data_IF_380112699399
#
_entry.id   IF_380112699399
#
_cell.length_a   1.000
_cell.length_b   1.000
_cell.length_c   1.000
_cell.angle_alpha   90.00
_cell.angle_beta   90.00
_cell.angle_gamma   90.00
#
_symmetry.space_group_name_H-M   'P 1'
#
loop_
_entity.id
_entity.type
_entity.pdbx_description
1 polymer ?
#
# COMPACT_ATOMS: atom_id res chain seq x y z
N UNK A 1 -53.48 13.97 -37.04
CA UNK A 1 -52.13 13.64 -37.92
C UNK A 1 -51.28 13.16 -37.10
N UNK A 2 -51.78 11.31 -36.36
CA UNK A 2 -52.56 10.41 -37.08
C UNK A 2 -51.88 9.69 -38.30
N UNK A 3 -51.00 9.16 -38.31
CA UNK A 3 -50.62 7.47 -39.19
C UNK A 3 -49.80 6.67 -38.77
N UNK A 4 -49.43 5.59 -37.87
CA UNK A 4 -50.04 4.47 -37.95
C UNK A 4 -48.66 3.57 -39.09
N UNK A 5 -48.20 2.80 -39.44
CA UNK A 5 -48.30 1.50 -38.36
C UNK A 5 -47.43 0.43 -39.45
N UNK A 6 -47.37 -1.13 -38.61
CA UNK A 6 -47.11 -2.04 -38.96
C UNK A 6 -45.55 -2.14 -40.06
N UNK A 7 -44.85 -3.62 -39.08
CA UNK A 7 -44.73 -4.67 -39.81
C UNK A 7 -44.26 -5.49 -38.26
N UNK A 8 -44.98 -6.65 -38.58
CA UNK A 8 -45.24 -7.78 -37.33
C UNK A 8 -44.65 -9.29 -38.28
N UNK A 9 -43.80 -10.37 -37.15
CA UNK A 9 -43.70 -11.32 -37.52
C UNK A 9 -42.94 -11.81 -36.43
N UNK A 10 -43.17 -12.59 -35.46
CA UNK A 10 -43.48 -13.89 -34.76
C UNK A 10 -42.19 -14.57 -34.47
N UNK A 11 -41.87 -15.06 -33.27
CA UNK A 11 -42.52 -16.62 -32.87
C UNK A 11 -41.56 -16.62 -31.22
N UNK A 12 -42.79 -17.34 -30.27
CA UNK A 12 -42.86 -17.99 -29.71
C UNK A 12 -42.02 -18.89 -28.59
N UNK A 13 -42.64 -17.87 -27.11
CA UNK A 13 -43.13 -18.70 -26.52
C UNK A 13 -42.45 -20.04 -25.54
N UNK A 14 -41.97 -20.04 -24.29
CA UNK A 14 -42.34 -21.04 -23.26
C UNK A 14 -41.98 -20.17 -21.81
N UNK A 15 -43.07 -20.00 -21.13
CA UNK A 15 -42.93 -19.60 -20.06
C UNK A 15 -42.90 -20.60 -19.09
N UNK A 16 -42.95 -20.28 -17.67
CA UNK A 16 -42.91 -20.95 -16.36
C UNK A 16 -42.65 -19.77 -15.09
N UNK A 17 -43.61 -18.93 -15.02
CA UNK A 17 -43.75 -18.11 -13.67
C UNK A 17 -43.95 -19.35 -12.40
N UNK A 18 -43.86 -19.90 -11.19
CA UNK A 18 -44.36 -19.87 -10.01
C UNK A 18 -43.78 -19.82 -8.89
N UNK A 19 -44.72 -18.91 -8.23
CA UNK A 19 -44.26 -17.78 -6.61
C UNK A 19 -44.86 -19.37 -6.14
N UNK A 20 -44.87 -18.35 -4.24
CA UNK A 20 -45.59 -18.45 -3.58
C UNK A 20 -44.79 -20.23 -2.17
N UNK A 21 -44.76 -19.63 -0.77
CA UNK A 21 -44.80 -18.73 -0.05
C UNK A 21 -44.24 -19.27 1.43
N UNK A 22 -44.41 -18.25 2.13
CA UNK A 22 -43.46 -18.47 3.96
C UNK A 22 -45.18 -19.17 4.80
N UNK A 23 -44.93 -19.88 5.67
CA UNK A 23 -46.13 -19.45 6.53
C UNK A 23 -45.50 -20.66 7.98
N UNK A 24 -45.84 -20.20 8.89
CA UNK A 24 -45.35 -20.22 10.32
C UNK A 24 -46.46 -21.20 11.08
N UNK A 25 -45.99 -21.81 12.13
CA UNK A 25 -46.96 -22.24 13.28
C UNK A 25 -47.45 -23.96 13.60
N UNK A 26 -46.53 -24.06 14.85
CA UNK A 26 -46.86 -24.68 16.69
C UNK A 26 -47.46 -26.37 15.83
N UNK A 27 -46.73 -26.62 17.20
CA UNK A 27 -47.36 -27.85 17.93
C UNK A 27 -48.54 -28.13 18.85
N UNK A 28 -48.85 -28.73 19.48
CA UNK A 28 -48.63 -30.07 20.09
C UNK A 28 -49.81 -32.01 20.14
N UNK A 29 -48.96 -32.48 20.94
CA UNK A 29 -49.51 -33.63 21.92
C UNK A 29 -50.71 -35.12 21.38
N UNK A 30 -49.89 -36.25 21.94
CA UNK A 30 -50.83 -37.00 22.60
C UNK A 30 -51.41 -38.30 21.97
N UNK A 31 -50.56 -39.60 21.80
CA UNK A 31 -50.60 -41.39 21.72
C UNK A 31 -52.07 -41.36 22.42
N UNK A 32 -52.30 -42.96 22.90
CA UNK A 32 -51.71 -44.06 22.18
C UNK A 32 -52.59 -45.55 21.36
N UNK A 33 -51.64 -46.15 20.97
CA UNK A 33 -51.81 -47.50 21.61
C UNK A 33 -51.34 -48.62 21.18
N UNK A 34 -51.02 -49.43 21.67
CA UNK A 34 -49.72 -50.55 21.97
C UNK A 34 -51.08 -52.13 21.70
N UNK A 35 -50.25 -52.98 21.50
CA UNK A 35 -49.48 -54.40 22.44
C UNK A 35 -48.87 -55.43 21.45
N UNK A 36 -47.59 -55.65 22.26
CA UNK A 36 -47.10 -56.29 23.58
C UNK A 36 -46.68 -57.57 22.98
N UNK A 37 -45.26 -58.20 22.97
CA UNK A 37 -44.85 -59.76 23.13
C UNK A 37 -43.91 -59.72 24.32
N UNK A 38 -44.31 -59.90 25.72
CA UNK A 38 -43.40 -60.44 26.90
C UNK A 38 -42.05 -61.10 26.58
N UNK A 39 -41.54 -61.42 27.54
CA UNK A 39 -40.69 -62.11 28.23
C UNK A 39 -39.40 -61.68 29.53
N UNK A 40 -39.68 -61.35 30.63
CA UNK A 40 -39.08 -60.96 32.02
C UNK A 40 -37.97 -62.40 32.34
N UNK A 41 -37.22 -61.90 33.10
CA UNK A 41 -36.73 -61.09 34.08
C UNK A 41 -34.95 -61.06 34.87
N UNK A 42 -34.68 -59.81 34.90
CA UNK A 42 -33.72 -59.59 36.49
C UNK A 42 -32.43 -59.87 35.33
N UNK A 43 -31.67 -58.60 36.11
CA UNK A 43 -30.78 -57.98 37.45
C UNK A 43 -29.78 -57.11 37.19
N UNK A 44 -29.71 -56.41 38.42
CA UNK A 44 -29.37 -55.33 38.85
C UNK A 44 -27.76 -55.06 38.22
N UNK A 45 -26.84 -53.96 37.90
CA UNK A 45 -25.62 -54.19 38.50
C UNK A 45 -24.92 -52.64 37.85
N UNK A 46 -24.68 -52.14 38.54
CA UNK A 46 -23.83 -50.38 38.38
C UNK A 46 -22.41 -50.86 37.94
N UNK A 47 -22.11 -50.26 37.09
CA UNK A 47 -20.28 -49.83 36.61
C UNK A 47 -20.57 -48.68 35.52
N UNK A 48 -19.47 -47.39 36.19
CA UNK A 48 -18.52 -47.07 35.96
C UNK A 48 -18.06 -46.56 34.37
N UNK A 49 -17.78 -45.43 34.60
CA UNK A 49 -17.47 -44.30 32.69
C UNK A 49 -16.23 -45.39 32.78
N UNK A 50 -15.67 -44.83 31.63
CA UNK A 50 -14.16 -45.19 30.85
C UNK A 50 -14.14 -43.77 30.71
N UNK A 51 -12.19 -43.68 30.67
CA UNK A 51 -12.10 -42.45 30.01
C UNK A 51 -11.28 -42.37 29.03
N UNK A 52 -11.29 -41.14 28.33
CA UNK A 52 -11.44 -40.57 26.78
C UNK A 52 -10.03 -41.54 26.33
N UNK A 53 -10.05 -42.28 24.87
CA UNK A 53 -9.08 -42.92 24.52
C UNK A 53 -8.37 -41.93 23.27
N UNK A 54 -7.18 -41.59 23.12
CA UNK A 54 -6.30 -40.59 22.38
C UNK A 54 -7.11 -41.20 20.82
N UNK A 55 -7.64 -40.12 20.46
CA UNK A 55 -7.53 -40.03 19.14
C UNK A 55 -6.13 -40.12 18.01
N UNK A 56 -6.03 -40.60 17.40
CA UNK A 56 -4.95 -40.43 16.30
C UNK A 56 -5.49 -39.58 15.19
N UNK A 57 -4.55 -38.32 15.12
CA UNK A 57 -4.55 -37.20 14.13
C UNK A 57 -3.57 -38.32 12.81
N UNK A 58 -5.45 -38.58 11.53
CA UNK A 58 -4.31 -38.82 10.69
C UNK A 58 -3.92 -37.99 10.21
N UNK A 59 -2.22 -37.59 10.33
CA UNK A 59 -1.85 -36.70 9.96
C UNK A 59 -2.18 -36.11 8.02
N UNK A 60 -2.09 -35.09 7.92
CA UNK A 60 -2.91 -34.86 6.91
C UNK A 60 -1.03 -34.73 6.15
N UNK A 61 -1.17 -35.75 4.70
CA UNK A 61 0.00 -35.75 4.08
C UNK A 61 0.36 -34.80 3.58
N UNK A 62 1.37 -34.26 3.44
CA UNK A 62 2.02 -32.83 3.29
C UNK A 62 1.61 -33.18 1.71
N UNK A 63 0.72 -32.21 1.00
CA UNK A 63 1.08 -32.64 -0.18
C UNK A 63 2.25 -32.35 -0.89
N UNK A 64 3.17 -32.86 -1.77
CA UNK A 64 4.47 -32.83 -2.29
C UNK A 64 4.01 -31.46 -3.10
N UNK A 65 4.77 -30.40 -2.83
CA UNK A 65 5.07 -29.51 -3.79
C UNK A 65 5.46 -29.81 -5.14
N UNK A 66 4.73 -29.93 -6.36
CA UNK A 66 4.97 -30.11 -7.30
C UNK A 66 6.80 -29.49 -7.85
N UNK A 67 7.55 -29.84 -8.49
CA UNK A 67 9.03 -29.49 -8.59
C UNK A 67 8.54 -27.85 -9.06
N UNK A 68 8.93 -26.85 -8.09
CA UNK A 68 8.86 -25.19 -8.59
C UNK A 68 9.35 -25.61 -10.20
N UNK A 69 7.98 -24.91 -10.92
CA UNK A 69 8.72 -24.18 -12.16
C UNK A 69 9.87 -23.66 -11.90
N UNK A 70 11.15 -23.83 -12.79
CA UNK A 70 11.66 -22.67 -12.14
C UNK A 70 11.36 -21.55 -12.97
N UNK A 71 11.53 -20.36 -11.76
CA UNK A 71 10.88 -18.95 -12.36
C UNK A 71 11.65 -18.38 -13.10
N UNK A 72 11.16 -17.44 -13.95
CA UNK A 72 11.94 -16.73 -15.04
C UNK A 72 13.19 -15.68 -14.20
N UNK A 73 13.14 -15.73 -12.89
CA UNK A 73 14.43 -14.96 -12.64
C UNK A 73 15.72 -15.76 -12.08
N UNK A 74 15.12 -17.16 -11.94
CA UNK A 74 15.89 -18.33 -11.77
C UNK A 74 16.87 -18.58 -13.06
N UNK A 75 15.96 -18.61 -13.79
CA UNK A 75 16.47 -19.08 -15.48
C UNK A 75 17.64 -18.08 -15.48
N UNK A 76 17.62 -16.36 -15.44
CA UNK A 76 18.42 -15.31 -15.90
C UNK A 76 19.48 -15.43 -14.80
N UNK A 77 19.18 -16.21 -13.42
CA UNK A 77 20.16 -15.74 -12.66
C UNK A 77 21.32 -17.06 -12.99
N UNK A 78 21.00 -18.17 -13.15
CA UNK A 78 21.64 -19.08 -13.97
C UNK A 78 22.43 -19.07 -15.05
N UNK A 79 21.58 -18.65 -16.06
CA UNK A 79 22.01 -17.88 -17.25
C UNK A 79 23.63 -17.01 -17.12
N UNK A 80 23.32 -15.97 -16.20
CA UNK A 80 24.39 -14.94 -15.98
C UNK A 80 25.37 -15.59 -14.63
N UNK A 81 25.42 -16.28 -13.83
CA UNK A 81 26.19 -17.10 -13.59
C UNK A 81 27.29 -18.01 -14.70
N UNK A 82 26.37 -18.69 -15.31
CA UNK A 82 27.18 -19.08 -16.81
C UNK A 82 27.86 -18.63 -17.31
N UNK A 83 27.58 -17.59 -17.85
CA UNK A 83 28.17 -16.45 -18.99
C UNK A 83 29.08 -15.80 -18.61
N UNK A 84 28.98 -15.26 -17.00
CA UNK A 84 29.94 -14.64 -16.04
C UNK A 84 31.22 -15.29 -15.52
N UNK A 85 30.99 -16.69 -15.24
CA UNK A 85 31.69 -17.56 -14.65
C UNK A 85 32.40 -17.89 -16.08
N UNK A 86 31.96 -18.20 -16.91
CA UNK A 86 32.93 -18.21 -18.87
C UNK A 86 34.09 -17.04 -18.26
N UNK A 87 32.92 -16.00 -18.65
CA UNK A 87 34.16 -14.29 -18.28
C UNK A 87 35.03 -14.09 -17.34
N UNK A 88 34.75 -14.95 -16.28
CA UNK A 88 35.67 -14.76 -15.16
C UNK A 88 37.10 -15.65 -15.19
N UNK A 89 36.82 -17.02 -15.72
CA UNK A 89 37.14 -18.13 -16.63
C UNK A 89 38.60 -17.44 -17.33
N UNK A 90 38.04 -17.11 -17.98
CA UNK A 90 38.70 -16.21 -19.23
C UNK A 90 39.84 -15.18 -18.39
N UNK A 91 39.46 -14.16 -17.92
CA UNK A 91 39.60 -13.06 -17.08
C UNK A 91 41.17 -13.23 -16.09
N UNK A 92 40.70 -14.19 -15.32
CA UNK A 92 41.28 -14.86 -14.37
C UNK A 92 41.09 -14.21 -13.21
N UNK A 93 41.45 -14.48 -11.53
CA UNK A 93 41.45 -13.90 -10.73
C UNK A 93 42.31 -12.46 -10.69
N UNK A 94 43.28 -12.62 -10.84
CA UNK A 94 43.91 -11.42 -10.97
C UNK A 94 43.65 -9.91 -11.86
N UNK A 95 43.08 -10.34 -12.71
CA UNK A 95 42.52 -9.46 -13.61
C UNK A 95 40.70 -8.98 -12.86
N UNK A 96 39.89 -10.14 -12.49
CA UNK A 96 38.40 -9.89 -12.12
C UNK A 96 38.54 -9.22 -10.82
N UNK A 97 39.60 -10.02 -9.76
CA UNK A 97 39.37 -9.52 -8.95
C UNK A 97 40.01 -8.37 -8.09
N UNK A 98 41.20 -7.44 -8.82
CA UNK A 98 41.73 -5.97 -9.29
C UNK A 98 40.51 -5.19 -9.40
N UNK A 99 39.75 -5.45 -10.51
CA UNK A 99 38.96 -4.87 -11.08
C UNK A 99 37.56 -4.92 -9.87
N UNK A 100 37.33 -5.74 -9.24
CA UNK A 100 36.18 -5.59 -7.97
C UNK A 100 36.74 -5.37 -7.03
N UNK A 101 38.11 -5.18 -6.60
CA UNK A 101 38.81 -4.05 -5.52
C UNK A 101 38.57 -3.31 -5.51
N UNK A 102 38.73 -2.57 -6.71
CA UNK A 102 38.67 -1.11 -7.70
C UNK A 102 37.05 -0.41 -7.48
N UNK A 103 36.19 -1.46 -8.20
CA UNK A 103 34.87 -0.88 -7.73
C UNK A 103 34.04 -0.83 -6.20
N UNK A 104 34.64 -1.85 -5.42
CA UNK A 104 34.51 -2.00 -4.31
C UNK A 104 34.89 -0.45 -3.38
N UNK A 105 36.22 -0.17 -3.97
CA UNK A 105 36.91 1.15 -3.03
C UNK A 105 36.53 2.11 -3.44
N UNK A 106 36.38 2.26 -5.31
CA UNK A 106 35.61 3.41 -5.93
C UNK A 106 34.16 3.26 -5.26
N UNK A 107 33.18 2.71 -4.73
CA UNK A 107 32.18 2.78 -4.30
C UNK A 107 31.86 3.46 -2.65
N UNK A 108 33.11 3.35 -2.04
CA UNK A 108 33.44 3.64 -0.50
C UNK A 108 33.95 5.00 -0.88
N UNK A 109 34.95 5.10 -1.58
CA UNK A 109 35.17 6.99 -1.66
C UNK A 109 34.54 7.58 -3.01
N UNK A 110 33.69 6.99 -3.51
CA UNK A 110 32.79 8.06 -4.30
C UNK A 110 31.76 8.44 -3.24
N UNK A 111 31.12 7.14 -2.43
CA UNK A 111 30.21 7.57 -1.31
C UNK A 111 30.55 8.92 -0.12
N UNK A 112 32.12 8.58 -0.16
CA UNK A 112 32.42 9.85 0.86
C UNK A 112 32.58 10.68 0.02
N UNK A 113 33.04 11.29 -1.10
CA UNK A 113 33.72 12.27 -1.96
C UNK A 113 32.01 13.23 -2.52
N UNK A 114 30.97 12.24 -2.80
CA UNK A 114 30.17 12.90 -3.29
C UNK A 114 29.08 13.81 -2.62
N UNK A 115 29.18 13.65 -1.22
CA UNK A 115 28.26 14.41 -0.79
C UNK A 115 29.17 16.24 -0.31
N UNK A 116 30.08 16.53 -0.34
CA UNK A 116 31.48 17.80 0.15
C UNK A 116 31.47 18.25 -1.71
N UNK A 117 31.87 17.10 -2.85
CA UNK A 117 32.04 17.89 -3.94
C UNK A 117 30.29 18.56 -4.75
N UNK A 118 29.23 17.57 -4.12
CA UNK A 118 28.11 18.29 -4.66
C UNK A 118 27.96 19.20 -4.18
N UNK A 119 27.96 19.67 -2.85
CA UNK A 119 27.71 20.99 -2.34
C UNK A 119 28.59 21.98 -2.97
N UNK A 120 29.53 21.87 -3.56
CA UNK A 120 30.67 23.08 -4.50
C UNK A 120 29.97 22.93 -5.71
N UNK A 121 29.70 21.98 -6.55
CA UNK A 121 29.09 22.54 -7.67
C UNK A 121 27.09 22.68 -8.09
N UNK A 122 26.79 22.74 -6.39
CA UNK A 122 25.27 23.14 -6.29
C UNK A 122 25.18 24.61 -5.85
N UNK A 123 24.91 25.72 -7.07
CA UNK A 123 24.48 26.60 -6.49
C UNK A 123 23.73 26.93 -5.59
N UNK A 124 22.46 26.19 -5.23
CA UNK A 124 21.76 26.25 -4.18
C UNK A 124 21.22 24.51 -3.67
N UNK A 125 21.77 24.54 -2.22
CA UNK A 125 21.61 23.48 -1.63
C UNK A 125 19.93 23.35 -1.70
N UNK A 126 18.91 21.94 -2.27
CA UNK A 126 17.82 21.76 -2.29
C UNK A 126 17.10 21.72 -3.33
N UNK A 127 18.27 21.64 -4.33
CA UNK A 127 17.65 22.06 -5.92
C UNK A 127 17.46 20.49 -6.52
N UNK A 128 16.38 20.73 -7.52
CA UNK A 128 16.19 18.92 -8.13
C UNK A 128 17.01 18.23 -9.13
N UNK A 129 18.17 19.41 -9.23
CA UNK A 129 19.40 18.75 -9.43
C UNK A 129 20.57 18.15 -8.75
N UNK A 130 20.48 18.75 -7.60
CA UNK A 130 21.51 18.20 -6.78
C UNK A 130 21.60 16.45 -6.43
N UNK A 131 21.01 15.45 -6.68
CA UNK A 131 20.46 13.90 -6.47
C UNK A 131 21.42 13.74 -7.80
N UNK A 132 21.13 14.45 -9.00
CA UNK A 132 22.15 14.05 -10.57
C UNK A 132 23.00 14.32 -10.19
N UNK A 133 23.51 15.30 -9.82
CA UNK A 133 24.69 16.00 -9.63
C UNK A 133 25.80 15.09 -8.61
N UNK A 134 24.88 14.36 -7.41
CA UNK A 134 25.67 13.46 -6.21
C UNK A 134 25.97 11.91 -7.23
N UNK A 135 24.88 11.74 -7.96
CA UNK A 135 24.81 10.59 -8.86
C UNK A 135 26.29 10.16 -9.55
N UNK A 136 26.22 11.56 -10.63
CA UNK A 136 27.02 11.95 -11.43
C UNK A 136 28.67 11.70 -10.61
N UNK A 137 29.03 12.55 -9.90
CA UNK A 137 30.52 12.28 -8.91
C UNK A 137 30.61 11.00 -8.85
N UNK A 138 29.60 10.06 -8.00
CA UNK A 138 29.23 8.83 -7.27
C UNK A 138 30.21 7.72 -8.84
N UNK A 139 29.42 7.67 -9.69
CA UNK A 139 29.65 7.04 -10.91
C UNK A 139 30.95 7.22 -11.39
N UNK A 140 31.43 8.54 -11.86
CA UNK A 140 32.54 8.85 -12.02
C UNK A 140 34.09 8.17 -11.00
N UNK A 141 33.23 8.79 -9.89
CA UNK A 141 34.54 8.03 -8.88
C UNK A 141 34.82 6.45 -8.92
N UNK A 142 33.44 5.83 -9.39
CA UNK A 142 33.81 4.34 -9.12
C UNK A 142 34.07 3.60 -10.41
N UNK A 143 33.84 4.42 -11.61
CA UNK A 143 34.49 4.15 -13.12
C UNK A 143 35.83 4.23 -13.32
N UNK A 144 36.75 5.24 -12.45
CA UNK A 144 37.86 6.05 -12.35
C UNK A 144 38.75 4.45 -11.69
N UNK A 145 38.27 4.68 -10.49
CA UNK A 145 39.17 3.54 -9.62
C UNK A 145 38.73 2.45 -10.19
N UNK A 146 37.57 1.78 -10.45
CA UNK A 146 37.50 0.07 -11.16
C UNK A 146 38.17 -0.05 -12.39
N UNK A 147 38.52 1.58 -13.40
CA UNK A 147 39.53 1.36 -14.64
C UNK A 147 40.89 1.11 -14.13
N UNK A 148 41.35 2.04 -13.01
CA UNK A 148 42.57 1.43 -12.31
C UNK A 148 42.98 0.35 -12.12
N UNK A 149 41.73 -0.48 -11.61
CA UNK A 149 42.05 -1.44 -10.68
C UNK A 149 42.14 -2.75 -11.74
N UNK A 150 41.25 -3.12 -12.81
CA UNK A 150 41.05 -3.41 -14.15
C UNK A 150 42.39 -3.08 -15.36
N UNK A 151 43.21 -2.00 -14.56
CA UNK A 151 44.56 -1.85 -15.68
C UNK A 151 45.71 -2.72 -14.98
N UNK A 152 45.58 -2.61 -13.84
CA UNK A 152 46.81 -3.55 -13.02
C UNK A 152 46.86 -4.66 -12.54
N UNK A 153 45.52 -5.13 -13.11
CA UNK A 153 44.63 -6.01 -12.93
C UNK A 153 45.28 -6.88 -14.52
N UNK A 154 44.88 -6.83 -15.76
CA UNK A 154 45.03 -6.99 -16.65
C UNK A 154 46.57 -7.30 -17.22
N UNK A 155 47.79 -6.28 -16.31
CA UNK A 155 49.07 -6.35 -16.37
C UNK A 155 49.34 -7.61 -15.39
N UNK A 156 48.80 -7.67 -14.75
CA UNK A 156 49.20 -8.87 -13.47
C UNK A 156 48.77 -10.27 -13.92
N UNK A 157 47.66 -10.44 -14.92
CA UNK A 157 47.47 -11.45 -15.27
C UNK A 157 48.41 -12.05 -16.73
N UNK A 158 48.61 -10.85 -17.58
CA UNK A 158 49.71 -11.16 -18.40
C UNK A 158 50.77 -11.95 -17.97
N UNK A 159 50.93 -11.33 -16.42
CA UNK A 159 52.52 -12.19 -15.50
C UNK A 159 51.99 -13.66 -15.38
N UNK A 160 51.00 -13.60 -14.72
CA UNK A 160 50.36 -14.58 -14.35
C UNK A 160 50.39 -15.86 -15.15
N UNK A 161 49.94 -15.54 -16.36
CA UNK A 161 49.71 -16.60 -17.99
C UNK A 161 50.79 -17.36 -18.04
N UNK A 162 52.24 -16.76 -17.89
CA UNK A 162 53.81 -16.94 -17.91
C UNK A 162 53.95 -17.91 -16.84
N UNK A 163 53.02 -18.37 -15.96
CA UNK A 163 53.43 -19.48 -15.03
C UNK A 163 52.71 -20.62 -14.70
N UNK A 164 52.44 -21.58 -13.97
CA UNK A 164 51.93 -22.89 -13.69
C UNK A 164 50.52 -22.70 -13.22
N UNK A 165 50.56 -20.90 -12.54
CA UNK A 165 49.46 -20.73 -11.66
C UNK A 165 48.17 -20.14 -12.60
N UNK A 166 48.11 -20.54 -14.38
CA UNK A 166 47.13 -19.85 -14.88
C UNK A 166 46.24 -20.30 -14.75
N UNK A 167 45.77 -21.42 -14.76
CA UNK A 167 44.68 -22.42 -14.81
C UNK A 167 44.26 -22.60 -13.47
N UNK A 168 45.21 -22.67 -12.05
CA UNK A 168 44.39 -21.93 -10.62
C UNK A 168 43.90 -20.28 -11.03
N UNK A 169 44.41 -19.55 -11.39
CA UNK A 169 44.04 -18.42 -11.54
C UNK A 169 42.92 -18.05 -12.61
N UNK A 170 42.89 -19.07 -13.36
CA UNK A 170 40.66 -18.84 -14.04
C UNK A 170 40.07 -19.33 -13.39
N UNK A 171 40.77 -20.49 -12.54
CA UNK A 171 39.31 -21.24 -11.89
C UNK A 171 38.57 -20.45 -10.64
N UNK A 172 39.94 -19.64 -9.84
CA UNK A 172 39.33 -18.88 -8.86
C UNK A 172 38.56 -17.64 -9.47
N UNK A 173 39.34 -17.04 -10.55
CA UNK A 173 38.19 -16.30 -11.81
C UNK A 173 36.82 -16.26 -11.97
N UNK A 174 36.53 -17.82 -12.81
CA UNK A 174 35.07 -18.37 -12.21
C UNK A 174 34.54 -18.51 -10.90
N UNK A 175 35.16 -18.85 -10.22
CA UNK A 175 34.73 -18.85 -8.45
C UNK A 175 34.16 -17.58 -8.44
N UNK A 176 34.99 -16.35 -8.10
CA UNK A 176 34.52 -14.99 -7.92
C UNK A 176 33.67 -14.56 -8.49
N UNK A 177 33.35 -15.33 -9.78
CA UNK A 177 32.63 -14.01 -10.79
C UNK A 177 31.05 -14.92 -10.33
N UNK A 178 30.91 -16.54 -10.40
CA UNK A 178 30.12 -17.05 -9.70
C UNK A 178 29.28 -16.39 -8.10
N UNK A 179 30.64 -16.19 -7.20
CA UNK A 179 30.29 -15.63 -5.93
C UNK A 179 29.94 -14.16 -6.03
N UNK A 180 30.48 -13.48 -7.20
CA UNK A 180 29.66 -11.86 -7.23
C UNK A 180 28.19 -11.88 -7.98
N UNK A 181 28.14 -13.13 -8.51
CA UNK A 181 26.85 -12.97 -9.15
C UNK A 181 25.67 -13.37 -8.04
N UNK A 182 25.76 -14.03 -7.53
CA UNK A 182 24.85 -14.47 -5.91
C UNK A 182 24.82 -13.21 -5.27
N UNK A 183 25.93 -12.72 -5.15
CA UNK A 183 26.01 -11.52 -4.44
C UNK A 183 25.22 -10.21 -4.40
N UNK A 184 25.04 -9.98 -6.24
CA UNK A 184 24.51 -8.93 -6.60
C UNK A 184 23.09 -9.76 -6.81
N UNK A 185 22.58 -11.04 -7.36
CA UNK A 185 21.21 -11.36 -6.71
C UNK A 185 20.90 -11.18 -5.78
N UNK A 186 21.17 -11.76 -4.51
CA UNK A 186 20.80 -11.69 -3.16
C UNK A 186 20.97 -9.69 -2.46
N UNK A 187 21.46 -8.72 -2.89
CA UNK A 187 21.62 -7.52 -3.18
C UNK A 187 20.02 -6.88 -3.40
N UNK A 188 20.25 -7.11 -4.95
CA UNK A 188 18.63 -6.91 -5.50
C UNK A 188 17.49 -7.21 -5.06
N UNK A 189 17.43 -8.91 -4.47
CA UNK A 189 16.50 -10.02 -3.91
C UNK A 189 16.09 -8.81 -2.32
N UNK A 190 17.17 -8.86 -1.58
CA UNK A 190 17.08 -7.78 -0.70
C UNK A 190 16.14 -6.44 -0.65
N UNK A 191 16.86 -5.85 -1.95
CA UNK A 191 16.35 -4.36 -2.16
C UNK A 191 15.11 -4.09 -2.62
N UNK A 192 14.45 -5.19 -3.22
CA UNK A 192 13.23 -5.34 -3.99
C UNK A 192 12.31 -6.34 -3.55
N UNK A 193 12.74 -6.99 -2.79
CA UNK A 193 11.72 -8.32 -2.09
C UNK A 193 10.14 -7.76 -1.87
N UNK A 194 10.21 -6.09 -1.05
CA UNK A 194 8.95 -5.42 -0.41
C UNK A 194 8.94 -4.17 -1.51
N UNK A 195 9.39 -3.95 -2.47
CA UNK A 195 8.83 -3.29 -3.72
C UNK A 195 7.11 -3.41 -4.12
N UNK A 196 6.73 -2.46 -4.34
CA UNK A 196 5.54 -2.08 -4.53
C UNK A 196 5.58 -2.48 -5.95
N UNK A 197 5.93 -3.02 -6.63
CA UNK A 197 6.19 -3.33 -7.83
C UNK A 197 6.06 -4.29 -8.29
N UNK A 198 4.24 -5.18 -8.25
CA UNK A 198 4.14 -6.36 -8.09
C UNK A 198 4.60 -7.61 -8.81
N UNK A 199 5.00 -7.22 -10.35
CA UNK A 199 5.84 -8.12 -11.02
C UNK A 199 7.37 -8.02 -10.05
N UNK A 200 8.11 -7.53 -10.00
CA UNK A 200 9.19 -7.48 -9.27
C UNK A 200 9.20 -8.16 -7.85
N UNK A 201 8.21 -7.77 -7.34
CA UNK A 201 8.04 -8.68 -5.60
C UNK A 201 7.38 -10.03 -6.16
N UNK A 202 6.81 -10.30 -6.95
CA UNK A 202 6.06 -11.81 -7.22
C UNK A 202 7.44 -12.62 -7.81
N UNK A 203 7.91 -12.30 -8.66
CA UNK A 203 9.46 -12.51 -9.39
C UNK A 203 10.54 -13.37 -8.09
N UNK A 204 10.21 -11.96 -6.96
CA UNK A 204 11.73 -12.65 -6.19
C UNK A 204 11.18 -13.52 -5.03
N UNK A 205 9.80 -13.60 -4.79
CA UNK A 205 8.96 -13.78 -3.35
C UNK A 205 8.90 -15.69 -4.25
N UNK A 206 8.78 -16.05 -5.31
CA UNK A 206 8.74 -17.07 -6.23
C UNK A 206 9.87 -17.59 -6.46
N UNK A 207 10.94 -16.92 -6.61
CA UNK A 207 12.56 -17.10 -6.73
C UNK A 207 12.85 -18.48 -5.49
N UNK A 208 13.54 -19.65 -6.07
CA UNK A 208 14.13 -20.90 -5.31
C UNK A 208 15.48 -20.09 -4.81
N UNK A 209 16.33 -19.21 -5.63
CA UNK A 209 17.63 -19.08 -5.42
C UNK A 209 17.51 -17.74 -4.77
N UNK A 210 16.35 -16.66 -4.94
CA UNK A 210 16.59 -15.90 -3.62
C UNK A 210 15.88 -16.24 -2.33
N UNK A 211 15.19 -16.89 -2.20
CA UNK A 211 14.68 -17.64 -0.90
C UNK A 211 15.92 -18.50 -0.33
N UNK A 212 16.61 -19.05 -0.79
CA UNK A 212 18.33 -19.69 -0.21
C UNK A 212 19.20 -18.23 -0.07
N UNK A 213 19.44 -17.46 -0.79
CA UNK A 213 20.35 -16.67 -0.46
C UNK A 213 19.79 -15.71 0.95
N UNK A 214 18.47 -15.41 0.72
CA UNK A 214 18.23 -14.61 1.98
C UNK A 214 18.25 -15.65 3.06
N UNK A 215 18.13 -16.97 3.21
CA UNK A 215 18.38 -17.55 4.58
C UNK A 215 19.90 -17.48 5.00
N UNK A 216 20.61 -17.75 3.66
CA UNK A 216 22.32 -18.13 4.10
C UNK A 216 22.83 -16.65 4.36
N UNK A 217 22.42 -15.71 3.96
CA UNK A 217 23.23 -14.30 3.35
C UNK A 217 22.96 -13.57 4.85
N UNK A 218 24.49 -13.45 5.40
CA UNK A 218 24.30 -12.27 6.54
C UNK A 218 23.57 -11.02 6.39
N UNK A 219 23.17 -10.11 7.40
CA UNK A 219 22.25 -8.74 7.72
C UNK A 219 22.97 -8.22 6.80
N UNK A 220 22.48 -7.42 5.58
CA UNK A 220 23.38 -5.97 4.92
C UNK A 220 23.93 -5.34 5.83
N UNK A 221 25.11 -4.51 5.61
CA UNK A 221 25.92 -3.52 6.24
C UNK A 221 24.48 -2.09 6.57
N UNK A 222 24.77 -1.75 7.48
CA UNK A 222 23.55 -0.79 7.58
C UNK A 222 23.76 0.81 6.57
N UNK A 223 24.79 1.22 5.86
CA UNK A 223 24.78 1.90 4.67
C UNK A 223 23.64 1.52 3.72
N UNK A 224 23.67 0.57 3.55
CA UNK A 224 22.72 -0.61 2.42
C UNK A 224 21.65 -0.65 2.28
N UNK A 225 21.12 -0.78 4.15
CA UNK A 225 19.58 -0.28 5.11
C UNK A 225 19.19 1.05 4.28
N UNK A 226 19.93 1.63 4.38
CA UNK A 226 20.09 3.60 4.21
C UNK A 226 19.56 3.46 2.38
N UNK A 227 20.05 2.51 1.41
CA UNK A 227 19.59 2.76 0.55
C UNK A 227 18.52 2.25 -0.28
N UNK A 228 18.08 1.13 0.69
CA UNK A 228 16.97 0.24 0.21
C UNK A 228 15.69 1.29 1.13
N UNK A 229 16.12 2.15 2.39
CA UNK A 229 14.99 2.70 2.77
C UNK A 229 14.67 3.95 1.90
N UNK A 230 16.06 4.48 1.25
CA UNK A 230 15.33 5.84 0.52
C UNK A 230 14.82 5.04 -0.89
N UNK A 231 14.91 3.93 -1.40
CA UNK A 231 14.09 2.98 -2.84
C UNK A 231 12.99 2.43 -1.77
N UNK A 232 12.57 2.62 -0.73
CA UNK A 232 11.29 1.64 -0.48
C UNK A 232 10.39 2.86 0.09
N UNK A 233 11.50 3.98 0.09
CA UNK A 233 10.23 5.53 1.05
C UNK A 233 10.33 6.37 -0.63
N UNK A 234 11.01 5.80 -1.53
CA UNK A 234 10.81 6.23 -2.79
C UNK A 234 9.22 6.11 -2.84
N UNK A 235 8.44 6.71 -2.23
CA UNK A 235 7.13 5.99 -3.11
C UNK A 235 6.96 7.34 -4.15
N UNK A 236 6.51 6.79 -5.33
CA UNK A 236 6.53 7.63 -6.41
C UNK A 236 5.91 8.98 -5.42
N UNK A 237 6.29 10.18 -6.28
CA UNK A 237 6.62 11.32 -5.54
C UNK A 237 5.55 12.15 -5.16
N UNK A 238 4.66 11.69 -3.83
CA UNK A 238 3.64 12.16 -3.49
C UNK A 238 2.97 13.39 -4.32
N UNK A 239 1.70 13.76 -4.26
CA UNK A 239 1.25 14.85 -5.25
C UNK A 239 1.37 15.97 -4.59
N UNK A 240 1.10 15.80 -2.72
CA UNK A 240 0.83 16.41 -1.89
C UNK A 240 2.52 16.78 -1.27
N UNK A 241 3.88 16.36 -1.67
CA UNK A 241 4.79 16.50 -1.69
C UNK A 241 5.41 17.75 -1.34
N UNK A 242 4.81 18.70 -2.67
CA UNK A 242 5.20 20.09 -2.80
C UNK A 242 4.80 21.15 -1.85
N UNK A 243 3.46 20.59 -0.67
CA UNK A 243 3.40 21.71 0.65
C UNK A 243 4.31 21.85 2.00
N UNK A 244 4.36 22.73 1.40
CA UNK A 244 5.72 23.40 2.57
C UNK A 244 5.35 25.09 3.35
N UNK A 245 4.09 24.54 4.34
CA UNK A 245 3.43 25.68 4.98
C UNK A 245 4.77 26.13 5.72
N UNK A 246 4.75 27.93 6.14
CA UNK A 246 5.36 28.32 6.69
C UNK A 246 4.79 29.06 8.05
N UNK A 247 3.95 28.09 8.87
CA UNK A 247 2.82 28.34 9.72
C UNK A 247 3.78 28.53 11.38
N UNK A 248 3.51 29.05 12.11
CA UNK A 248 3.87 28.88 13.36
C UNK A 248 3.40 27.08 13.89
N UNK A 249 3.89 26.60 15.04
CA UNK A 249 3.34 25.20 15.67
C UNK A 249 2.31 26.06 16.57
N UNK A 250 1.33 25.23 16.68
CA UNK A 250 0.08 25.84 17.81
C UNK A 250 -0.18 23.74 18.06
N UNK A 251 -0.69 24.59 19.90
CA UNK A 251 -0.36 23.39 20.85
C UNK A 251 -1.74 22.64 20.88
N UNK A 252 -1.52 21.15 20.61
CA UNK A 252 -2.99 19.96 20.53
C UNK A 252 -3.53 19.87 22.07
N UNK A 253 -4.64 19.41 21.58
CA UNK A 253 -5.61 19.50 23.02
C UNK A 253 -5.16 18.82 23.96
N UNK A 254 -5.77 19.29 25.56
CA UNK A 254 -4.89 17.86 26.47
C UNK A 254 -5.49 16.77 26.42
N UNK A 255 -7.04 16.94 25.64
CA UNK A 255 -7.67 15.85 25.21
C UNK A 255 -8.56 15.75 24.27
N UNK A 256 -8.91 14.77 23.81
CA UNK A 256 -9.95 14.43 22.65
C UNK A 256 -11.36 13.67 22.93
N UNK A 257 -11.40 13.81 24.34
CA UNK A 257 -12.22 12.73 24.74
C UNK A 257 -13.63 13.42 25.35
N UNK A 258 -14.06 14.76 24.03
CA UNK A 258 -14.91 15.16 24.70
C UNK A 258 -16.47 15.24 24.10
N UNK A 259 -17.52 15.59 24.58
CA UNK A 259 -19.19 14.84 24.22
C UNK A 259 -19.15 14.80 22.22
N UNK A 260 -18.59 15.97 21.31
CA UNK A 260 -18.64 16.12 20.32
C UNK A 260 -17.64 15.88 19.53
N UNK A 261 -16.34 15.01 20.15
CA UNK A 261 -15.38 14.27 19.15
C UNK A 261 -16.51 12.94 19.49
N UNK A 262 -16.61 12.46 20.79
CA UNK A 262 -17.62 11.31 20.53
C UNK A 262 -18.57 10.85 19.58
N UNK A 263 -19.18 12.09 19.62
CA UNK A 263 -20.39 11.75 18.74
C UNK A 263 -20.26 11.83 16.91
N UNK A 264 -19.00 12.62 16.43
CA UNK A 264 -18.26 12.26 15.48
C UNK A 264 -17.74 10.95 15.35
N UNK A 265 -16.98 10.32 16.15
CA UNK A 265 -16.46 9.05 16.30
C UNK A 265 -17.24 7.92 15.80
N UNK A 266 -18.63 7.89 16.42
CA UNK A 266 -19.98 6.62 16.03
C UNK A 266 -20.18 7.18 14.87
N UNK A 267 -20.52 8.14 14.27
CA UNK A 267 -20.53 8.37 12.44
C UNK A 267 -19.37 8.62 11.78
N UNK A 268 -18.42 8.12 12.14
CA UNK A 268 -16.96 8.11 11.16
C UNK A 268 -17.00 6.68 10.29
N UNK A 269 -16.73 6.49 9.07
CA UNK A 269 -17.16 4.81 8.45
C UNK A 269 -15.38 4.92 7.86
N UNK A 270 -15.04 3.31 7.83
CA UNK A 270 -14.29 2.91 6.91
C UNK A 270 -14.81 2.66 5.60
N UNK A 271 -13.82 3.48 4.48
CA UNK A 271 -13.71 2.79 3.25
C UNK A 271 -12.91 1.86 2.67
N UNK A 272 -13.26 0.83 1.34
CA UNK A 272 -12.57 -0.05 1.23
C UNK A 272 -12.50 0.18 -0.42
N UNK A 273 -11.95 0.32 -1.01
CA UNK A 273 -11.83 0.85 -2.68
C UNK A 273 -11.10 -0.51 -3.68
N UNK A 274 -11.53 -1.35 -3.89
CA UNK A 274 -11.12 -2.79 -4.63
C UNK A 274 -11.09 -2.57 -6.55
N UNK A 275 -9.57 -2.94 -6.92
CA UNK A 275 -9.21 -2.35 -8.11
C UNK A 275 -7.45 -1.97 -8.10
N UNK A 276 -7.34 -0.89 -7.56
CA UNK A 276 -5.80 -0.66 -7.62
C UNK A 276 -5.04 -1.35 -6.85
N UNK A 277 -3.35 -1.46 -6.98
CA UNK A 277 -2.46 -1.92 -5.80
C UNK A 277 -2.40 -3.63 -6.42
N UNK A 278 -2.62 -4.47 -7.78
CA UNK A 278 -2.74 -5.59 -8.19
C UNK A 278 -4.04 -6.45 -8.39
N UNK A 279 -3.64 -7.71 -8.71
CA UNK A 279 -4.81 -8.92 -8.56
C UNK A 279 -5.88 -9.01 -6.87
N UNK A 280 -6.84 -8.33 -6.82
CA UNK A 280 -7.14 -7.89 -5.51
C UNK A 280 -6.53 -7.30 -4.21
N UNK A 281 -6.38 -6.35 -5.00
CA UNK A 281 -5.41 -4.70 -4.30
C UNK A 281 -6.75 -3.77 -3.74
N UNK A 282 -6.67 -3.53 -2.75
CA UNK A 282 -7.55 -2.55 -2.36
C UNK A 282 -6.66 -1.39 -1.71
N UNK A 283 -7.57 -0.45 -1.20
CA UNK A 283 -7.07 0.80 -0.73
C UNK A 283 -8.14 1.03 0.28
N UNK A 284 -7.57 1.62 0.67
CA UNK A 284 -8.48 2.00 2.80
C UNK A 284 -8.38 3.60 2.98
N UNK A 285 -9.39 3.90 3.13
CA UNK A 285 -9.30 5.27 3.53
C UNK A 285 -10.58 5.47 4.70
N UNK A 286 -11.01 6.93 4.96
CA UNK A 286 -12.16 6.95 5.86
C UNK A 286 -13.11 8.02 5.48
N UNK A 287 -14.38 7.85 5.76
CA UNK A 287 -15.46 8.61 5.32
C UNK A 287 -16.90 8.78 6.44
N UNK A 288 -17.63 10.06 6.31
CA UNK A 288 -18.53 10.69 6.89
C UNK A 288 -19.58 10.74 6.63
N UNK A 289 -20.67 11.03 6.87
CA UNK A 289 -21.71 11.18 6.17
C UNK A 289 -21.95 12.74 5.83
N UNK A 290 -22.46 13.15 5.12
CA UNK A 290 -22.91 14.93 4.53
C UNK A 290 -24.21 14.94 3.93
N UNK A 291 -25.02 13.33 3.70
CA UNK A 291 -26.13 14.04 3.51
C UNK A 291 -27.38 12.62 3.49
N UNK A 292 -28.00 12.02 3.05
CA UNK A 292 -29.19 11.04 2.94
C UNK A 292 -28.75 10.19 2.00
N UNK A 293 -28.06 9.21 2.89
CA UNK A 293 -26.97 7.68 2.50
C UNK A 293 -25.91 8.40 1.86
N UNK A 294 -25.25 9.39 1.91
CA UNK A 294 -24.33 10.43 1.34
C UNK A 294 -22.90 10.17 1.71
N UNK A 295 -22.15 9.67 1.53
CA UNK A 295 -20.94 9.48 2.31
C UNK A 295 -19.41 10.23 1.45
N UNK A 296 -18.90 11.35 2.38
CA UNK A 296 -17.99 11.62 2.04
C UNK A 296 -16.64 11.36 2.21
N UNK A 297 -15.72 11.35 1.07
CA UNK A 297 -13.96 10.71 1.37
C UNK A 297 -13.33 11.62 0.32
N UNK A 298 -12.06 11.06 0.10
CA UNK A 298 -11.07 11.82 -1.14
C UNK A 298 -11.22 11.01 -2.01
N UNK A 299 -10.95 11.90 -3.24
CA UNK A 299 -11.07 10.69 -4.45
C UNK A 299 -10.03 10.19 -4.64
N UNK A 300 -8.46 10.48 -4.40
CA UNK A 300 -7.94 8.96 -4.04
C UNK A 300 -8.03 7.83 -3.80
N UNK A 301 -8.67 8.07 -2.78
CA UNK A 301 -9.39 7.17 -2.10
C UNK A 301 -9.89 5.97 -2.35
N UNK A 302 -10.92 6.25 -3.34
CA UNK A 302 -11.72 5.45 -4.63
C UNK A 302 -11.51 5.51 -6.50
N UNK A 303 -9.79 5.98 -6.39
CA UNK A 303 -9.56 6.10 -7.94
C UNK A 303 -9.73 5.24 -8.60
N UNK A 304 -10.10 5.06 -9.56
CA UNK A 304 -10.16 3.64 -10.47
C UNK A 304 -10.44 2.18 -10.00
N UNK A 305 -11.06 2.15 -8.83
CA UNK A 305 -11.65 1.02 -8.07
C UNK A 305 -12.94 0.75 -9.01
N UNK A 306 -13.10 -0.80 -9.01
CA UNK A 306 -14.25 -1.70 -9.86
C UNK A 306 -15.53 -1.37 -8.81
N UNK A 307 -14.88 -1.39 -7.16
CA UNK A 307 -16.31 -1.57 -6.25
C UNK A 307 -15.68 -0.75 -5.02
N UNK A 308 -16.81 -0.34 -4.50
CA UNK A 308 -16.39 0.06 -3.05
C UNK A 308 -17.33 0.03 -1.93
N UNK A 309 -16.81 -0.03 -0.39
CA UNK A 309 -17.66 -0.75 0.34
C UNK A 309 -16.98 0.45 1.70
N UNK A 310 -18.13 0.85 1.96
CA UNK A 310 -18.17 1.75 3.46
C UNK A 310 -18.55 0.79 4.50
N UNK A 311 -17.72 1.11 5.83
CA UNK A 311 -18.29 -0.24 6.69
C UNK A 311 -18.21 0.72 7.93
N UNK A 312 -19.50 1.51 8.64
CA UNK A 312 -20.24 2.00 9.14
C UNK A 312 -19.53 1.29 10.72
N UNK A 313 -19.69 2.00 12.11
CA UNK A 313 -18.93 1.72 13.28
C UNK A 313 -20.33 0.49 13.77
N UNK A 314 -19.74 -0.88 14.31
CA UNK A 314 -20.17 -1.52 14.73
C UNK A 314 -21.12 -2.39 13.74
N UNK A 315 -20.85 -2.14 12.64
CA UNK A 315 -21.93 -2.47 11.23
C UNK A 315 -20.97 -3.70 10.27
N UNK A 316 -21.49 -4.09 8.97
CA UNK A 316 -21.07 -4.83 8.44
C UNK A 316 -21.39 -3.91 7.13
N UNK A 317 -19.98 -4.26 6.33
CA UNK A 317 -19.76 -3.45 5.02
C UNK A 317 -21.07 -3.49 4.33
N UNK A 318 -22.20 -1.90 3.92
CA UNK A 318 -22.23 -2.16 2.71
C UNK A 318 -21.75 -1.25 1.47
N UNK A 319 -22.33 -2.23 0.19
CA UNK A 319 -21.66 -1.02 -1.26
C UNK A 319 -22.06 0.13 -1.17
N UNK A 320 -21.28 0.49 -1.72
CA UNK A 320 -21.15 2.16 -2.25
C UNK A 320 -20.59 2.22 -3.87
N UNK A 321 -21.72 3.51 -4.24
CA UNK A 321 -21.29 3.65 -5.46
C UNK A 321 -21.06 4.98 -5.34
N UNK A 322 -19.43 5.70 -6.05
CA UNK A 322 -19.28 7.10 -6.76
C UNK A 322 -20.32 7.42 -7.19
N UNK A 323 -21.24 9.04 -6.32
CA UNK A 323 -21.84 10.06 -7.55
C UNK A 323 -21.44 11.21 -7.71
N UNK A 324 -20.07 11.23 -7.02
CA UNK A 324 -19.40 12.66 -7.31
C UNK A 324 -18.19 11.99 -7.17
N UNK A 325 -16.83 12.80 -8.03
CA UNK A 325 -15.62 12.64 -8.45
C UNK A 325 -14.87 13.95 -8.42
N UNK A 326 -13.85 14.56 -7.44
CA UNK A 326 -13.51 15.59 -8.14
C UNK A 326 -11.82 15.18 -8.14
N UNK A 327 -11.42 15.12 -8.84
CA UNK A 327 -9.35 14.74 -8.76
C UNK A 327 -8.74 16.19 -8.74
N UNK A 328 -9.84 17.46 -8.93
CA UNK A 328 -8.27 18.47 -8.69
C UNK A 328 -8.73 19.19 -7.17
N UNK A 329 -9.80 18.65 -6.70
CA UNK A 329 -9.82 19.22 -5.21
C UNK A 329 -9.73 18.01 -4.03
N UNK A 330 -9.34 16.77 -4.74
CA UNK A 330 -9.08 15.40 -4.24
C UNK A 330 -10.81 15.19 -3.33
N UNK A 331 -11.80 15.19 -3.71
CA UNK A 331 -13.09 15.29 -3.16
C UNK A 331 -13.39 13.72 -3.64
N UNK A 332 -14.52 12.84 -3.16
CA UNK A 332 -15.37 12.01 -3.76
C UNK A 332 -16.84 11.81 -2.71
N UNK A 333 -17.72 11.84 -3.51
CA UNK A 333 -19.11 11.30 -2.58
C UNK A 333 -19.49 10.36 -3.04
N UNK A 334 -19.83 9.34 -2.18
CA UNK A 334 -20.10 7.94 -1.98
C UNK A 334 -21.78 7.59 -1.67
N UNK A 335 -22.41 7.31 -2.94
CA UNK A 335 -23.89 6.85 -2.57
C UNK A 335 -24.14 5.43 -1.94
N UNK A 336 -24.59 5.33 -0.67
CA UNK A 336 -24.26 3.79 0.37
C UNK A 336 -26.11 3.99 0.48
N UNK A 337 -26.73 3.02 -0.08
CA UNK A 337 -28.15 2.89 0.40
C UNK A 337 -28.21 2.07 1.47
N UNK A 338 -29.01 2.68 2.28
CA UNK A 338 -29.32 1.54 3.53
C UNK A 338 -28.56 2.39 4.77
N UNK A 339 -27.36 2.84 4.65
CA UNK A 339 -26.60 4.26 5.83
C UNK A 339 -27.28 4.36 6.64
N UNK A 340 -28.37 5.37 6.60
CA UNK A 340 -29.28 5.66 7.62
C UNK A 340 -28.79 6.48 8.61
N UNK A 341 -27.55 7.38 8.11
CA UNK A 341 -26.65 7.79 9.38
C UNK A 341 -26.83 9.29 9.25
N UNK A 342 -27.27 10.41 10.06
CA UNK A 342 -27.44 12.19 10.01
C UNK A 342 -25.84 12.53 9.27
N UNK A 343 -26.24 13.10 8.76
CA UNK A 343 -24.78 14.19 8.33
C UNK A 343 -24.06 14.87 9.51
N UNK A 344 -23.11 14.72 9.53
CA UNK A 344 -22.03 15.77 10.74
C UNK A 344 -22.43 16.94 10.57
N UNK A 345 -22.48 18.19 11.85
CA UNK A 345 -22.52 19.13 11.69
C UNK A 345 -21.53 19.42 10.69
N UNK A 346 -20.95 21.22 10.09
CA UNK A 346 -20.12 21.46 9.49
C UNK A 346 -19.91 22.92 9.59
N UNK A 347 -18.28 23.13 10.36
CA UNK A 347 -18.66 24.94 10.95
C UNK A 347 -18.43 25.55 9.43
N UNK A 348 -18.97 26.71 9.50
CA UNK A 348 -18.95 27.48 8.73
C UNK A 348 -17.52 28.63 8.54
N UNK A 349 -16.73 29.09 7.01
CA UNK A 349 -15.93 29.66 7.01
C UNK A 349 -14.24 28.88 7.80
N UNK A 350 -13.58 29.54 7.60
CA UNK A 350 -11.79 28.71 8.48
C UNK A 350 -12.00 28.42 9.64
N UNK A 351 -11.54 27.50 9.94
CA UNK A 351 -11.16 27.69 11.61
C UNK A 351 -10.05 28.67 11.72
N UNK A 352 -9.81 29.31 12.62
CA UNK A 352 -8.45 30.08 13.70
C UNK A 352 -7.71 29.28 13.52
N UNK A 353 -6.39 29.98 13.42
CA UNK A 353 -4.58 29.29 14.56
C UNK A 353 -5.44 29.32 15.73
N UNK A 354 -4.62 27.83 15.80
CA UNK A 354 -4.84 28.01 17.62
C UNK A 354 -6.67 26.34 17.83
N UNK A 355 -7.18 26.74 16.99
CA UNK A 355 -8.64 25.82 17.07
C UNK A 355 -8.09 24.24 17.14
N UNK A 356 -8.22 23.87 18.40
CA UNK A 356 -8.42 22.37 18.78
C UNK A 356 -9.25 21.63 18.61
N UNK A 357 -8.76 20.11 18.11
CA UNK A 357 -9.52 19.24 17.67
C UNK A 357 -8.84 18.19 17.38
N UNK A 358 -9.60 17.21 17.12
CA UNK A 358 -9.17 15.61 16.34
C UNK A 358 -9.32 15.19 14.83
N UNK A 359 -8.51 14.41 14.21
CA UNK A 359 -8.67 13.50 13.25
C UNK A 359 -9.46 12.24 13.12
N UNK A 360 -10.38 12.08 12.79
CA UNK A 360 -10.76 10.55 12.93
C UNK A 360 -11.28 9.71 12.14
N UNK A 361 -10.66 8.89 11.96
CA UNK A 361 -10.23 8.35 10.97
C UNK A 361 -9.67 6.27 10.87
N UNK A 362 -9.26 6.00 9.97
CA UNK A 362 -8.99 3.96 9.89
C UNK A 362 -7.50 4.01 9.61
N UNK A 363 -6.41 4.25 10.02
CA UNK A 363 -5.18 4.14 9.90
C UNK A 363 -4.72 2.73 9.23
N UNK A 364 -4.09 2.80 8.30
CA UNK A 364 -3.53 1.55 7.37
C UNK A 364 -4.81 0.56 6.50
N UNK A 365 -5.80 0.97 7.31
CA UNK A 365 -7.64 0.22 6.86
C UNK A 365 -7.95 -0.32 8.18
N UNK A 366 -7.28 -0.05 9.47
CA UNK A 366 -7.08 -1.03 10.50
C UNK A 366 -8.49 -0.48 11.18
N UNK A 367 -8.37 -0.61 13.01
CA UNK A 367 -9.32 -0.36 13.81
C UNK A 367 -9.59 1.69 13.60
N UNK A 368 -11.01 2.09 14.05
CA UNK A 368 -11.10 3.82 14.08
C UNK A 368 -9.98 4.21 15.43
N UNK A 369 -9.71 5.19 14.77
CA UNK A 369 -8.49 6.00 15.96
C UNK A 369 -8.70 7.56 15.86
N UNK A 370 -8.38 7.79 17.01
CA UNK A 370 -8.81 9.35 16.96
C UNK A 370 -7.44 9.93 17.39
N UNK A 371 -6.98 10.94 16.68
CA UNK A 371 -5.39 11.51 16.41
C UNK A 371 -6.15 13.20 16.92
N UNK A 372 -5.26 13.41 17.84
CA UNK A 372 -5.03 14.92 18.34
C UNK A 372 -5.09 15.80 17.50
N UNK A 373 -5.60 16.59 17.58
CA UNK A 373 -5.29 18.11 16.14
C UNK A 373 -5.34 19.11 16.65
N UNK A 374 -4.25 20.17 16.39
CA UNK A 374 -4.27 21.74 16.30
C UNK A 374 -4.24 22.42 14.92
N UNK A 375 -5.07 23.65 14.65
CA UNK A 375 -5.23 24.00 13.49
C UNK A 375 -3.62 25.12 13.62
N UNK A 376 -2.84 24.89 12.48
CA UNK A 376 -2.23 26.14 12.75
C UNK A 376 -2.25 27.48 11.72
N UNK A 377 -3.42 27.15 10.44
CA UNK A 377 -3.64 28.35 9.81
C UNK A 377 -4.36 27.33 8.53
N UNK A 378 -4.53 28.81 7.67
CA UNK A 378 -5.16 28.28 6.17
C UNK A 378 -4.04 28.66 5.17
N UNK A 379 -3.94 28.36 4.30
CA UNK A 379 -3.29 28.79 3.08
C UNK A 379 -3.54 28.52 2.32
N UNK A 380 -3.22 29.16 0.79
CA UNK A 380 -3.65 28.49 -1.07
C UNK A 380 -2.35 27.56 -1.21
N UNK A 381 -2.50 26.44 -1.39
CA UNK A 381 -1.50 25.24 -1.63
C UNK A 381 -1.51 25.04 -3.11
N UNK A 382 -0.72 25.58 -3.49
CA UNK A 382 -0.83 24.64 -5.01
C UNK A 382 0.23 23.64 -5.26
N UNK A 383 -0.37 22.68 -5.62
CA UNK A 383 0.20 21.35 -5.49
C UNK A 383 -0.68 20.48 -6.81
N UNK A 384 0.38 19.18 -7.47
CA UNK A 384 -0.64 18.61 -8.11
C UNK A 384 -1.59 17.77 -7.90
N UNK A 385 -2.35 17.92 -8.76
CA UNK A 385 -3.63 17.25 -8.86
C UNK A 385 -3.62 15.23 -8.53
N UNK A 386 -4.24 14.28 -8.15
CA UNK A 386 -4.44 13.16 -8.17
C UNK A 386 -3.70 12.58 -9.05
N UNK A 387 -3.34 13.11 -10.10
CA UNK A 387 -3.05 12.12 -11.39
C UNK A 387 -1.96 12.91 -12.06
N UNK A 388 -1.05 13.63 -11.65
CA UNK A 388 -0.11 14.64 -11.61
C UNK A 388 -0.20 15.06 -13.04
N UNK A 389 -1.48 15.70 -13.44
CA UNK A 389 -2.02 15.91 -15.16
C UNK A 389 -1.84 17.58 -14.94
N UNK A 390 -1.61 18.18 -13.65
CA UNK A 390 -1.76 19.71 -13.44
C UNK A 390 -1.18 20.18 -12.28
N UNK A 391 -1.23 21.23 -12.30
CA UNK A 391 -1.12 21.89 -11.00
C UNK A 391 -2.63 22.42 -10.71
N UNK A 392 -3.06 22.37 -9.36
CA UNK A 392 -4.00 22.54 -8.72
C UNK A 392 -3.92 23.53 -7.30
N UNK A 393 -4.81 24.63 -6.73
CA UNK A 393 -4.21 25.39 -5.72
C UNK A 393 -6.05 25.13 -5.08
N UNK A 394 -5.40 24.95 -3.69
CA UNK A 394 -6.51 24.11 -2.89
C UNK A 394 -6.31 25.02 -1.54
N UNK A 395 -7.36 25.49 -0.67
CA UNK A 395 -7.26 26.22 0.18
C UNK A 395 -7.43 24.82 1.41
N UNK A 396 -6.02 25.39 1.83
CA UNK A 396 -5.57 23.58 2.81
C UNK A 396 -5.59 24.52 3.99
N UNK A 397 -5.66 23.71 4.93
CA UNK A 397 -5.88 23.70 6.36
C UNK A 397 -4.82 22.61 7.20
N UNK A 398 -3.79 23.51 7.63
CA UNK A 398 -2.15 23.10 8.22
C UNK A 398 -2.58 22.54 9.21
N UNK A 399 -2.45 21.52 9.94
CA UNK A 399 -2.85 21.08 11.06
C UNK A 399 -1.15 20.37 11.72
N UNK A 400 -1.44 20.76 13.34
CA UNK A 400 -0.30 20.11 14.50
C UNK A 400 -1.20 18.55 14.49
N UNK A 401 -0.88 17.68 13.83
CA UNK A 401 -1.42 15.98 13.50
C UNK A 401 -0.35 14.64 13.22
N UNK A 402 -0.33 14.18 14.06
CA UNK A 402 0.56 12.57 13.08
C UNK A 402 -0.97 11.77 12.54
N UNK A 403 -1.04 12.60 11.31
CA UNK A 403 -1.66 12.36 9.98
C UNK A 403 -0.86 10.76 9.25
N UNK A 404 -1.94 9.46 8.89
CA UNK A 404 -0.52 8.41 8.51
C UNK A 404 -2.11 8.05 7.22
N UNK A 405 -1.63 7.26 6.64
CA UNK A 405 -2.13 6.40 5.48
C UNK A 405 -3.60 5.80 5.76
N UNK A 406 -4.73 6.44 5.57
CA UNK A 406 -6.29 5.68 6.19
C UNK A 406 -6.86 6.58 7.02
N UNK A 407 -6.18 7.24 7.43
CA UNK A 407 -6.81 9.05 8.11
C UNK A 407 -7.87 9.84 6.62
N UNK A 408 -6.94 9.71 5.33
CA UNK A 408 -7.20 10.11 4.37
C UNK A 408 -8.87 10.35 4.17
N UNK A 409 -9.75 11.29 3.76
CA UNK A 409 -11.35 10.94 4.11
C UNK A 409 -11.61 12.08 5.00
N UNK A 410 -11.34 11.39 6.30
CA UNK A 410 -11.42 11.35 7.95
C UNK A 410 -12.24 13.08 8.13
N UNK A 411 -12.63 13.34 8.74
CA UNK A 411 -13.20 14.76 9.22
C UNK A 411 -11.96 14.71 10.18
N UNK A 412 -11.95 15.95 9.83
CA UNK A 412 -11.24 16.92 11.15
C UNK A 412 -12.18 17.30 11.49
N UNK A 413 -12.32 17.15 13.49
CA UNK A 413 -13.78 18.17 14.07
C UNK A 413 -13.22 19.09 15.00
N UNK A 414 -13.74 19.80 15.63
CA UNK A 414 -13.19 20.85 16.38
C UNK A 414 -13.76 20.05 17.90
N UNK A 415 -13.90 20.36 18.87
CA UNK A 415 -13.83 19.60 20.18
C UNK A 415 -15.41 20.56 20.55
N UNK A 416 -16.15 20.77 19.73
CA UNK A 416 -17.43 20.91 20.09
C UNK A 416 -18.19 19.56 18.83
N UNK A 417 -17.34 18.83 17.89
CA UNK A 417 -17.87 17.64 16.90
C UNK A 417 -18.29 18.33 15.72
N UNK A 418 -17.83 19.88 15.28
CA UNK A 418 -18.02 20.13 14.39
C UNK A 418 -16.96 19.80 13.20
N UNK A 419 -16.77 19.79 11.73
CA UNK A 419 -16.23 19.16 10.80
C UNK A 419 -15.77 20.81 10.22
N UNK A 420 -14.29 20.63 10.60
CA UNK A 420 -13.72 22.03 10.37
C UNK A 420 -12.82 22.20 9.16
N UNK A 421 -12.69 20.39 8.82
CA UNK A 421 -11.82 20.22 7.52
C UNK A 421 -12.05 18.54 6.89
N UNK A 422 -11.39 18.56 5.92
CA UNK A 422 -11.33 17.03 5.18
C UNK A 422 -9.72 16.39 5.32
N UNK A 423 -9.43 15.88 6.07
CA UNK A 423 -7.52 15.25 6.25
C UNK A 423 -7.53 14.40 4.62
N UNK A 424 -6.32 14.95 3.88
CA UNK A 424 -5.95 14.38 3.16
C UNK A 424 -5.09 14.08 2.11
N UNK A 425 -3.78 14.61 3.32
CA UNK A 425 -2.31 13.71 3.40
C UNK A 425 -1.63 14.41 4.78
N UNK A 426 -0.35 13.89 4.92
CA UNK A 426 0.56 13.87 5.86
C UNK A 426 1.65 14.70 5.07
N UNK A 427 2.44 15.71 6.04
CA UNK A 427 3.70 16.21 5.53
C UNK A 427 4.60 15.25 5.11
N UNK A 428 5.72 14.96 4.31
CA UNK A 428 6.66 14.18 3.77
C UNK A 428 8.21 14.86 4.67
N UNK A 429 8.18 16.56 5.04
CA UNK A 429 9.21 17.14 5.40
C UNK A 429 9.30 17.34 6.95
N UNK A 430 7.69 17.41 7.60
CA UNK A 430 7.51 18.17 8.93
C UNK A 430 6.79 16.39 9.38
N UNK A 431 7.71 16.36 10.81
CA UNK A 431 6.87 15.35 11.51
C UNK A 431 5.40 16.17 12.50
N UNK A 432 4.57 15.42 12.61
CA UNK A 432 3.68 15.74 13.78
C UNK A 432 2.44 17.56 12.73
N UNK A 433 2.71 16.92 11.25
CA UNK A 433 2.26 17.75 10.34
C UNK A 433 1.08 17.30 9.39
N UNK A 434 0.42 17.58 9.25
CA UNK A 434 -0.96 16.93 8.08
C UNK A 434 -1.69 18.00 7.63
N UNK A 435 -2.66 17.65 6.61
CA UNK A 435 -3.09 18.74 5.82
C UNK A 435 -4.66 17.98 5.73
N UNK A 436 -5.65 19.06 5.68
CA UNK A 436 -6.92 18.96 5.30
C UNK A 436 -7.70 19.86 4.47
N UNK A 437 -8.72 19.78 3.97
CA UNK A 437 -9.25 20.55 2.40
C UNK A 437 -10.00 21.34 4.04
N UNK A 438 -9.97 22.68 3.26
CA UNK A 438 -11.37 24.12 3.84
C UNK A 438 -12.61 23.30 3.48
N UNK A 439 -13.52 23.24 4.65
CA UNK A 439 -14.66 23.20 4.19
C UNK A 439 -16.11 24.15 3.41
N UNK A 440 -15.38 24.94 3.11
CA UNK A 440 -15.57 25.96 1.76
C UNK A 440 -15.33 25.33 0.56
N UNK A 441 -14.47 24.28 0.28
CA UNK A 441 -13.88 23.91 -0.92
C UNK A 441 -15.23 23.02 -0.95
N UNK A 442 -15.53 22.15 -0.11
CA UNK A 442 -16.32 21.21 -0.69
C UNK A 442 -17.81 21.36 -0.30
N UNK A 443 -18.47 22.28 -0.45
CA UNK A 443 -19.65 22.40 -0.39
C UNK A 443 -20.36 22.20 -1.82
N UNK A 444 -19.84 22.49 -3.15
CA UNK A 444 -20.06 23.02 -4.17
C UNK A 444 -20.72 21.22 -5.09
N UNK A 445 -19.51 20.10 -4.52
CA UNK A 445 -19.54 18.68 -4.65
C UNK A 445 -20.76 18.45 -3.68
N UNK A 446 -21.04 18.85 -2.53
CA UNK A 446 -21.57 18.41 -1.60
C UNK A 446 -23.50 18.61 -2.51
N UNK A 447 -23.21 19.57 -2.39
CA UNK A 447 -24.49 20.19 -3.35
C UNK A 447 -24.65 19.45 -4.65
N UNK A 448 -24.06 19.12 -5.71
CA UNK A 448 -23.64 18.46 -6.48
C UNK A 448 -24.39 16.71 -6.47
N UNK A 449 -23.79 16.07 -5.15
CA UNK A 449 -24.68 15.10 -4.89
C UNK A 449 -25.92 14.73 -4.57
N UNK A 450 -26.07 15.81 -3.87
CA UNK A 450 -27.94 16.09 -3.56
C UNK A 450 -28.68 15.63 -4.50
N UNK A 451 -29.73 14.05 -4.20
CA UNK A 451 -30.43 14.02 -5.00
C UNK A 451 -30.10 12.69 -6.23
N UNK A 452 -28.68 12.80 -6.29
CA UNK A 452 -28.12 11.77 -7.36
C UNK A 452 -27.50 10.79 -6.92
N UNK A 453 -27.74 9.05 -7.63
CA UNK A 453 -27.53 7.84 -6.89
C UNK A 453 -26.80 7.55 -8.20
N UNK A 454 -26.80 7.92 -9.14
CA UNK A 454 -26.00 6.94 -10.66
C UNK A 454 -24.43 7.46 -10.53
N UNK A 455 -24.26 5.90 -10.64
CA UNK A 455 -22.79 5.87 -10.61
C UNK A 455 -21.96 7.18 -11.60
N UNK A 456 -21.26 8.13 -11.38
CA UNK A 456 -20.03 8.58 -12.18
C UNK A 456 -18.62 7.43 -12.07
N UNK A 457 -18.00 7.89 -13.19
CA UNK A 457 -16.53 7.44 -13.18
C UNK A 457 -15.45 7.76 -12.09
N UNK A 458 -14.96 7.02 -11.39
CA UNK A 458 -13.70 7.43 -10.55
C UNK A 458 -12.80 7.05 -10.84
N UNK A 459 -12.51 7.53 -12.49
CA UNK A 459 -11.23 7.49 -13.03
C UNK A 459 -10.02 6.19 -13.08
N UNK A 460 -8.69 6.82 -13.02
CA UNK A 460 -7.87 5.53 -13.49
C UNK A 460 -7.40 5.41 -11.90
N UNK A 461 -6.15 4.05 -12.15
CA UNK A 461 -6.07 4.20 -10.67
C UNK A 461 -4.84 5.27 -10.39
N UNK A 462 -4.86 5.18 -8.95
CA UNK A 462 -3.52 6.61 -9.17
C UNK A 462 -2.26 6.06 -9.06
N UNK A 463 -1.31 6.58 -9.55
CA UNK A 463 0.16 6.26 -9.59
C UNK A 463 0.60 6.73 -8.25
N UNK A 464 1.14 5.18 -7.69
CA UNK A 464 1.19 5.29 -6.17
C UNK A 464 2.87 5.61 -5.78
#
# INVERSE_FOLDING_TARGET
MDMDADDVSHWSSSGRRCAWRWRWGATPSMRPHAPDRKRDPCQLGHRRADPPGTAHSRGRVPTRQTPDRMDILDALILLLILVLSFSGYRRGFTWGGLAMLGLVVGAVVGALIAPPLTQFFSPHPGSADEPLIAAGIFIVAILVIEGLGSTLGYRARVLTLKTRLATWDSVAGSVSSCLGVLFVAWFLGYTFANSSLSVVNTQINESAIERALLTIAPQPPAFLAKVQEFLQNSDLPNPFSGLMPSLPLEPLPASTDTAGVRAAEADVSRVIAYGCGGPGGAVAGSAWPVGDDLMLTNAHVVAGSYSQTVQPPGRQPLSAQVVVFDPDIDVAILNVPGLGMSPLPIASGYPAAGTQGAVIGYPEGGPEATVAAAVRGTEDATTWDIYYSGYVTRETVVISADVIPGDSGGPLVDLDGQVIGVTFAMSTTTSNEGYALATSDIGSDVQAAQGHSAAVSDGACVDG
#
